data_IF_246883358637
#
_entry.id   IF_246883358637
#
_cell.length_a   1.000
_cell.length_b   1.000
_cell.length_c   1.000
_cell.angle_alpha   90.00
_cell.angle_beta   90.00
_cell.angle_gamma   90.00
#
_symmetry.space_group_name_H-M   'P 1'
#
loop_
_entity.id
_entity.type
_entity.pdbx_description
1 polymer ?
#
# COMPACT_ATOMS: atom_id res chain seq x y z
N UNK A 1 -16.22 -1.52 3.30
CA UNK A 1 -16.63 -0.59 2.41
C UNK A 1 -17.40 -1.93 1.63
N UNK A 2 -18.50 -1.81 0.89
CA UNK A 2 -18.78 -2.67 -0.29
C UNK A 2 -18.88 -2.31 -1.55
N UNK A 3 -19.28 -2.97 -2.65
CA UNK A 3 -19.04 -2.55 -4.35
C UNK A 3 -19.81 -1.37 -4.67
N UNK A 4 -20.59 -1.18 -3.52
CA UNK A 4 -22.07 0.31 -3.96
C UNK A 4 -21.51 0.97 -3.45
N UNK A 5 -20.23 0.95 -2.17
CA UNK A 5 -19.87 2.23 -1.23
C UNK A 5 -18.29 2.68 -2.04
N UNK A 6 -18.11 1.57 -2.61
CA UNK A 6 -16.77 2.17 -3.09
C UNK A 6 -16.97 2.53 -4.70
N UNK A 7 -18.40 2.63 -5.73
CA UNK A 7 -18.73 3.49 -6.32
C UNK A 7 -19.16 4.82 -6.18
N UNK A 8 -19.70 5.01 -5.08
CA UNK A 8 -20.12 6.26 -4.53
C UNK A 8 -19.31 7.20 -3.76
N UNK A 9 -18.09 6.45 -3.66
CA UNK A 9 -16.70 7.80 -3.19
C UNK A 9 -16.02 8.47 -3.61
N UNK A 10 -15.60 9.93 -3.71
CA UNK A 10 -14.98 10.40 -4.14
C UNK A 10 -13.50 10.10 -4.37
N UNK A 11 -13.05 9.78 -4.59
CA UNK A 11 -11.74 9.09 -4.99
C UNK A 11 -10.40 10.45 -5.14
N UNK A 12 -9.81 10.50 -4.17
CA UNK A 12 -8.78 11.26 -4.48
C UNK A 12 -7.71 11.11 -5.67
N UNK A 13 -6.60 11.83 -5.90
CA UNK A 13 -5.90 12.47 -7.33
C UNK A 13 -4.85 11.14 -7.05
N UNK A 14 -4.37 10.92 -6.05
CA UNK A 14 -3.40 9.97 -5.57
C UNK A 14 -4.10 8.83 -4.76
N UNK A 15 -3.77 7.94 -5.09
CA UNK A 15 -4.40 6.27 -4.03
C UNK A 15 -2.90 5.42 -4.31
N UNK A 16 -2.74 4.96 -2.58
CA UNK A 16 -1.64 3.68 -2.45
C UNK A 16 -2.76 2.49 -1.54
N UNK A 17 -2.48 1.85 -2.14
CA UNK A 17 -3.02 0.62 -1.95
C UNK A 17 -2.03 -0.53 -1.17
N UNK A 18 -2.00 -1.23 0.05
CA UNK A 18 -0.57 -1.43 0.38
C UNK A 18 -1.57 -2.61 1.76
N UNK A 19 -1.17 -3.94 1.21
CA UNK A 19 -1.00 -5.23 1.67
C UNK A 19 -0.80 -5.10 3.26
N UNK A 20 -1.78 -4.89 4.32
CA UNK A 20 -1.02 -4.28 5.71
C UNK A 20 -0.01 -5.70 5.99
N UNK A 21 -0.62 -6.89 6.23
CA UNK A 21 -0.55 -8.44 6.48
C UNK A 21 1.16 -8.19 5.82
N UNK A 22 1.46 -8.16 4.70
CA UNK A 22 2.71 -8.26 3.82
C UNK A 22 3.97 -6.94 4.12
N UNK A 23 3.38 -5.97 4.54
CA UNK A 23 4.53 -4.83 4.89
C UNK A 23 4.57 -5.29 6.22
N UNK A 24 3.91 -5.86 7.04
CA UNK A 24 4.20 -6.17 8.70
C UNK A 24 5.59 -7.09 8.70
N UNK A 25 5.11 -7.96 7.57
CA UNK A 25 6.38 -9.30 7.63
C UNK A 25 7.37 -9.34 7.47
N UNK A 26 7.34 -8.06 5.99
CA UNK A 26 8.72 -7.73 5.58
C UNK A 26 9.35 -6.79 6.32
N UNK A 27 9.08 -5.93 7.36
CA UNK A 27 8.96 -4.87 8.70
C UNK A 27 9.98 -6.26 9.20
N UNK A 28 9.01 -7.09 9.63
CA UNK A 28 9.66 -8.24 10.57
C UNK A 28 11.32 -8.50 10.50
N UNK A 29 11.23 -9.22 8.95
CA UNK A 29 12.74 -9.75 8.79
C UNK A 29 13.86 -8.46 8.32
N UNK A 30 13.67 -7.58 8.24
CA UNK A 30 14.27 -6.42 8.08
C UNK A 30 14.86 -6.36 9.83
N UNK A 31 13.90 -5.87 10.59
CA UNK A 31 14.31 -5.58 12.21
C UNK A 31 15.14 -6.29 12.49
N UNK A 32 14.50 -7.73 12.57
CA UNK A 32 15.16 -8.86 12.93
C UNK A 32 16.57 -8.57 12.75
N UNK A 33 16.59 -9.07 11.10
CA UNK A 33 18.61 -8.83 10.42
C UNK A 33 19.43 -7.62 10.98
N UNK A 34 18.65 -6.36 11.27
CA UNK A 34 19.30 -5.29 11.63
C UNK A 34 19.79 -5.60 13.29
N UNK A 35 19.12 -6.03 13.74
CA UNK A 35 19.07 -6.29 15.08
C UNK A 35 20.46 -7.22 15.77
N UNK A 36 20.64 -8.19 14.43
CA UNK A 36 21.60 -9.40 14.49
C UNK A 36 22.84 -8.67 14.09
N UNK A 37 22.59 -7.91 12.99
CA UNK A 37 23.90 -7.02 12.64
C UNK A 37 24.71 -6.24 13.42
N UNK A 38 23.69 -5.47 14.31
CA UNK A 38 23.69 -4.26 15.14
C UNK A 38 24.17 -4.62 16.79
N UNK A 39 23.55 -6.03 17.13
CA UNK A 39 23.39 -6.55 17.94
C UNK A 39 22.50 -5.43 19.22
N UNK A 40 21.46 -5.00 18.57
CA UNK A 40 21.04 -3.84 19.70
C UNK A 40 19.47 -3.97 19.02
N UNK A 41 18.26 -3.62 20.02
CA UNK A 41 17.09 -3.50 19.66
C UNK A 41 16.56 -2.29 18.05
N UNK A 42 15.92 -3.18 17.05
CA UNK A 42 15.47 -1.93 16.48
C UNK A 42 13.99 -1.49 16.48
N UNK A 43 13.69 -0.18 16.90
CA UNK A 43 12.11 -0.08 17.37
C UNK A 43 11.03 -0.20 15.83
N UNK A 44 10.20 -0.05 16.39
CA UNK A 44 9.28 -0.17 15.06
C UNK A 44 9.34 0.94 14.01
N UNK A 45 9.29 0.84 12.85
CA UNK A 45 9.11 1.52 11.40
C UNK A 45 7.88 2.65 11.78
N UNK A 46 8.36 3.92 11.41
CA UNK A 46 7.67 5.42 11.28
C UNK A 46 6.55 4.49 9.85
N UNK A 47 5.47 4.08 10.48
CA UNK A 47 4.17 4.21 9.46
C UNK A 47 3.96 5.73 8.45
N UNK A 48 4.42 6.79 8.91
CA UNK A 48 3.47 7.50 8.15
C UNK A 48 4.85 7.91 7.40
N UNK A 49 6.27 7.99 7.78
CA UNK A 49 7.62 8.14 6.79
C UNK A 49 7.24 6.73 5.90
N UNK A 50 7.03 5.64 5.92
CA UNK A 50 7.17 4.52 5.01
C UNK A 50 6.24 5.10 4.16
N UNK A 51 4.71 5.29 4.20
CA UNK A 51 4.10 6.04 3.39
C UNK A 51 4.16 7.31 2.31
N UNK A 52 4.85 7.88 3.10
CA UNK A 52 5.73 9.01 2.13
C UNK A 52 6.86 8.86 1.21
N UNK A 53 7.92 7.48 1.61
CA UNK A 53 8.37 7.17 0.70
C UNK A 53 8.02 6.17 -0.32
N UNK A 54 7.22 5.40 -0.27
CA UNK A 54 6.34 4.77 -1.30
C UNK A 54 5.85 6.09 -2.06
N UNK A 55 5.30 6.96 -1.64
CA UNK A 55 4.53 8.19 -2.51
C UNK A 55 5.71 8.70 -3.58
N UNK A 56 7.05 8.52 -3.06
CA UNK A 56 8.33 9.35 -3.48
C UNK A 56 8.93 8.62 -4.75
N UNK A 57 8.67 7.50 -3.97
CA UNK A 57 9.16 6.17 -5.11
C UNK A 57 8.17 5.96 -6.15
N UNK A 58 7.09 5.95 -6.35
CA UNK A 58 5.96 6.05 -6.86
C UNK A 58 6.25 7.70 -7.91
N UNK A 59 7.08 8.32 -7.82
CA UNK A 59 7.42 9.73 -8.35
C UNK A 59 6.09 10.54 -8.26
N UNK A 60 6.12 10.71 -6.89
CA UNK A 60 4.59 11.64 -6.64
C UNK A 60 5.86 12.75 -7.02
N UNK A 61 5.92 14.13 -7.42
CA UNK A 61 6.19 15.21 -7.34
C UNK A 61 5.63 16.01 -6.27
N UNK A 62 6.77 17.24 -5.31
CA UNK A 62 6.73 18.53 -4.27
C UNK A 62 5.19 18.96 -4.69
N UNK A 63 4.03 19.03 -3.65
CA UNK A 63 2.89 19.60 -4.34
C UNK A 63 1.93 19.48 -2.98
N UNK A 64 0.87 20.01 -2.72
CA UNK A 64 -0.01 19.97 -2.06
C UNK A 64 -1.01 18.99 -2.44
N UNK A 65 -0.95 17.90 -2.48
CA UNK A 65 -1.64 16.79 -3.11
C UNK A 65 -2.19 16.48 -2.02
N UNK A 66 -3.86 15.71 -2.59
CA UNK A 66 -4.12 14.85 -1.34
C UNK A 66 -4.35 13.61 -2.09
N UNK A 67 -3.70 12.54 -0.84
CA UNK A 67 -3.78 11.02 -1.23
C UNK A 67 -4.02 10.29 -0.62
N UNK A 68 -5.27 9.17 -0.97
CA UNK A 68 -6.06 8.15 0.00
C UNK A 68 -5.17 7.03 0.49
N UNK A 69 -5.03 6.60 1.37
CA UNK A 69 -4.10 5.28 1.63
C UNK A 69 -5.24 4.43 2.35
N UNK A 70 -5.09 3.04 1.34
CA UNK A 70 -6.34 1.74 1.72
C UNK A 70 -5.24 0.89 2.31
N UNK A 71 -5.52 0.89 3.32
CA UNK A 71 -4.88 -0.53 4.13
C UNK A 71 -5.79 -1.79 4.52
N UNK A 72 -5.04 -2.93 3.52
CA UNK A 72 -6.14 -3.79 2.98
C UNK A 72 -5.08 -5.16 4.47
N UNK A 73 -6.04 -6.00 5.53
CA UNK A 73 -5.67 -6.37 6.32
C UNK A 73 -6.25 -7.82 6.61
N UNK A 74 -5.76 -8.85 6.82
CA UNK A 74 -6.86 -9.79 7.87
C UNK A 74 -7.46 -9.32 8.91
N UNK A 75 -8.52 -9.42 9.16
CA UNK A 75 -9.39 -9.25 10.38
C UNK A 75 -9.02 -9.68 12.17
N UNK A 76 -7.93 -11.10 11.56
CA UNK A 76 -7.48 -11.83 12.10
C UNK A 76 -6.13 -11.23 12.89
N UNK A 77 -5.74 -10.14 12.04
CA UNK A 77 -4.57 -9.42 12.45
C UNK A 77 -5.23 -7.91 12.27
N UNK A 78 -5.61 -7.20 13.65
CA UNK A 78 -5.80 -6.02 13.82
C UNK A 78 -5.09 -5.19 14.24
N UNK A 79 -3.85 -5.75 14.15
CA UNK A 79 -2.77 -4.07 14.38
C UNK A 79 -1.45 -4.57 13.51
N UNK A 80 -0.77 -3.79 13.52
CA UNK A 80 0.64 -3.99 12.84
C UNK A 80 1.45 -4.56 13.95
N UNK A 81 2.31 -4.96 13.88
CA UNK A 81 3.52 -5.56 15.06
C UNK A 81 5.22 -4.40 14.97
N UNK A 82 5.39 -3.91 13.51
CA UNK A 82 6.16 -3.91 13.31
C UNK A 82 6.71 -2.25 12.51
N UNK A 83 5.44 -1.70 12.65
CA UNK A 83 5.00 -0.16 12.43
C UNK A 83 4.30 0.47 13.49
N UNK A 84 4.70 1.96 13.64
CA UNK A 84 3.53 2.59 14.86
C UNK A 84 3.30 3.69 13.84
N UNK A 85 1.92 4.26 13.98
CA UNK A 85 0.97 3.62 14.94
C UNK A 85 0.68 2.08 14.35
N UNK A 86 0.05 1.47 15.10
CA UNK A 86 -0.43 0.15 14.92
C UNK A 86 -1.70 -0.50 14.61
N UNK A 87 -2.68 -0.07 15.48
CA UNK A 87 -4.03 -0.47 15.50
C UNK A 87 -4.46 0.29 14.62
N UNK A 88 -4.74 -0.96 13.51
CA UNK A 88 -5.77 -0.93 12.26
C UNK A 88 -7.15 0.20 12.60
N UNK A 89 -7.92 -0.14 13.34
CA UNK A 89 -9.25 0.11 14.01
C UNK A 89 -9.33 1.52 14.51
N UNK A 90 -7.96 1.48 15.43
CA UNK A 90 -8.07 2.34 16.46
C UNK A 90 -6.90 3.73 16.25
N UNK A 91 -6.12 3.74 15.74
CA UNK A 91 -5.18 4.52 15.16
C UNK A 91 -4.96 4.57 13.96
N UNK A 92 -5.03 4.00 13.01
CA UNK A 92 -5.18 4.21 11.36
C UNK A 92 -5.85 4.47 10.56
N UNK A 93 -7.24 3.79 11.12
CA UNK A 93 -8.57 3.98 10.23
C UNK A 93 -9.09 5.45 10.29
N UNK A 94 -8.95 6.15 8.96
CA UNK A 94 -9.87 7.51 9.53
C UNK A 94 -9.14 8.67 9.35
N UNK A 95 -7.54 8.43 10.45
CA UNK A 95 -6.80 9.14 10.50
C UNK A 95 -6.16 9.98 9.29
N UNK A 96 -5.40 11.14 9.15
CA UNK A 96 -4.79 11.91 8.24
C UNK A 96 -3.63 12.82 8.86
N UNK A 97 -2.45 12.72 8.02
CA UNK A 97 -1.21 13.11 8.11
C UNK A 97 -0.87 14.01 6.83
N UNK A 98 -0.30 15.00 7.24
CA UNK A 98 0.24 16.08 6.37
C UNK A 98 2.15 16.04 6.19
N UNK A 99 2.58 16.09 4.98
CA UNK A 99 3.65 16.13 5.14
C UNK A 99 4.31 17.78 3.68
N UNK A 100 4.97 17.88 4.89
CA UNK A 100 5.59 19.62 4.01
C UNK A 100 5.89 19.76 2.68
N UNK A 101 6.18 18.38 1.78
CA UNK A 101 6.57 18.09 0.38
C UNK A 101 5.10 17.53 -0.31
N UNK A 102 4.37 16.80 0.21
CA UNK A 102 3.73 16.13 -0.55
C UNK A 102 1.92 16.46 -0.14
N UNK A 103 1.96 17.57 0.97
CA UNK A 103 0.66 17.60 1.16
C UNK A 103 0.29 16.45 2.35
N UNK A 104 -1.15 16.31 2.32
CA UNK A 104 -2.15 15.44 3.15
C UNK A 104 -1.92 14.02 2.51
N UNK A 105 -2.14 12.96 3.87
CA UNK A 105 -2.78 11.75 3.38
C UNK A 105 -3.44 11.24 4.11
N UNK A 106 -4.59 10.42 3.42
CA UNK A 106 -5.97 9.86 4.39
C UNK A 106 -5.70 8.64 4.21
N UNK A 107 -5.99 8.30 5.63
CA UNK A 107 -5.84 6.52 5.80
C UNK A 107 -7.11 6.24 5.83
N UNK A 108 -7.36 4.81 5.33
CA UNK A 108 -8.52 3.94 5.65
C UNK A 108 -8.19 2.63 5.86
N UNK A 109 -8.90 1.62 6.68
CA UNK A 109 -8.29 0.42 6.80
C UNK A 109 -9.41 -0.08 6.92
N UNK A 110 -9.16 -1.48 5.53
CA UNK A 110 -9.86 -2.39 5.36
C UNK A 110 -9.98 -3.81 5.96
N UNK A 111 -10.57 -4.26 7.30
CA UNK A 111 -10.44 -5.67 7.24
C UNK A 111 -10.77 -6.43 6.65
N UNK A 112 -10.40 -7.65 6.17
CA UNK A 112 -10.68 -8.90 5.26
C UNK A 112 -10.84 -10.23 6.21
N UNK A 113 -11.24 -11.33 5.17
CA UNK A 113 -11.05 -12.92 5.45
C UNK A 113 -12.31 -12.95 6.32
N UNK A 114 -13.36 -12.69 5.70
CA UNK A 114 -15.26 -13.13 5.71
C UNK A 114 -15.02 -14.39 4.82
N UNK A 115 -15.33 -15.33 5.15
CA UNK A 115 -16.01 -16.55 4.33
C UNK A 115 -16.29 -15.84 2.74
N UNK A 116 -16.55 -14.90 2.41
CA UNK A 116 -16.85 -14.45 1.39
C UNK A 116 -15.77 -13.34 0.57
N UNK A 117 -14.86 -13.25 1.26
CA UNK A 117 -14.21 -12.13 0.64
C UNK A 117 -12.85 -12.35 1.29
N UNK A 118 -11.57 -12.70 0.09
CA UNK A 118 -10.02 -12.65 1.05
C UNK A 118 -9.66 -11.62 0.26
N UNK A 119 -8.15 -11.18 1.01
CA UNK A 119 -7.75 -9.86 0.74
C UNK A 119 -7.52 -9.63 -0.60
N UNK A 120 -6.66 -10.29 -1.16
CA UNK A 120 -6.40 -10.48 -2.95
C UNK A 120 -7.97 -10.23 -3.63
N UNK A 121 -8.47 -10.80 -3.46
CA UNK A 121 -9.81 -10.63 -4.18
C UNK A 121 -10.57 -9.50 -4.32
N UNK A 122 -10.28 -8.41 -2.72
CA UNK A 122 -10.50 -7.19 -2.40
C UNK A 122 -9.63 -6.27 -3.30
N UNK A 123 -8.38 -6.42 -3.09
CA UNK A 123 -7.09 -5.89 -3.70
C UNK A 123 -7.52 -5.47 -5.29
N UNK A 124 -8.24 -6.57 -5.79
CA UNK A 124 -7.92 -6.57 -7.26
C UNK A 124 -9.33 -5.55 -7.66
N UNK A 125 -10.53 -5.91 -6.76
CA UNK A 125 -11.81 -5.64 -6.87
C UNK A 125 -12.04 -4.01 -6.78
N UNK A 126 -10.98 -3.95 -5.50
CA UNK A 126 -10.42 -2.14 -5.22
C UNK A 126 -10.07 -1.79 -6.84
N UNK A 127 -8.93 -2.28 -6.88
CA UNK A 127 -7.80 -1.90 -8.11
C UNK A 127 -9.26 -1.86 -9.65
N UNK A 128 -10.17 -2.32 -9.69
CA UNK A 128 -10.26 -1.97 -10.83
C UNK A 128 -11.95 -0.98 -10.90
N UNK A 129 -11.89 -0.64 -9.34
CA UNK A 129 -13.21 -0.04 -9.34
C UNK A 129 -12.47 1.18 -9.67
N UNK A 130 -10.91 1.61 -8.85
CA UNK A 130 -10.64 3.18 -8.97
C UNK A 130 -9.90 3.41 -10.56
N UNK A 131 -9.35 2.28 -11.22
CA UNK A 131 -9.21 2.20 -12.30
C UNK A 131 -10.04 3.23 -13.17
N UNK A 132 -11.66 2.54 -13.19
CA UNK A 132 -12.60 3.51 -13.97
C UNK A 132 -13.06 5.14 -13.69
N UNK A 133 -12.65 5.54 -12.22
CA UNK A 133 -12.45 6.84 -11.97
C UNK A 133 -11.40 7.79 -12.52
N UNK A 134 -12.03 8.76 -13.40
CA UNK A 134 -11.36 9.58 -14.14
C UNK A 134 -10.59 10.48 -13.38
N UNK A 135 -10.73 10.88 -12.15
CA UNK A 135 -10.53 11.75 -10.94
C UNK A 135 -9.00 11.31 -10.47
N UNK A 136 -8.85 10.16 -10.48
CA UNK A 136 -7.51 9.11 -10.04
C UNK A 136 -6.42 9.27 -11.29
N UNK A 137 -5.53 9.89 -11.02
CA UNK A 137 -4.28 10.24 -11.78
C UNK A 137 -3.40 9.14 -11.42
N UNK A 138 -3.00 8.76 -10.40
CA UNK A 138 -2.09 8.00 -10.25
C UNK A 138 -2.28 6.97 -8.51
N UNK A 139 -1.50 5.64 -8.83
CA UNK A 139 -2.37 4.37 -8.61
C UNK A 139 -0.90 3.48 -7.53
N UNK A 140 -0.32 3.91 -6.60
CA UNK A 140 0.59 2.43 -6.21
C UNK A 140 0.07 1.42 -5.28
N UNK A 141 0.43 0.55 -5.73
CA UNK A 141 -0.17 -0.84 -4.79
C UNK A 141 1.19 -1.53 -4.50
N UNK A 142 0.90 -1.84 -3.28
CA UNK A 142 2.00 -2.51 -2.62
C UNK A 142 1.47 -3.68 -2.10
N UNK A 143 1.69 -5.08 -2.66
CA UNK A 143 1.21 -6.49 -2.53
C UNK A 143 1.84 -7.57 -2.29
N UNK A 144 1.58 -8.51 -1.81
CA UNK A 144 2.48 -9.88 -1.87
C UNK A 144 3.26 -10.58 -3.19
N UNK A 145 4.51 -9.53 -3.43
CA UNK A 145 5.41 -10.00 -4.61
C UNK A 145 5.93 -11.60 -4.46
N UNK A 146 5.36 -12.48 -3.48
CA UNK A 146 5.97 -13.34 -2.96
C UNK A 146 4.90 -14.66 -3.84
N UNK A 147 3.92 -13.58 -3.91
CA UNK A 147 2.86 -14.77 -4.48
C UNK A 147 2.84 -13.91 -6.13
N UNK A 148 3.08 -15.14 -7.01
CA UNK A 148 3.57 -15.04 -8.63
C UNK A 148 2.02 -14.56 -9.30
N UNK A 149 1.30 -16.04 -8.54
CA UNK A 149 0.23 -15.37 -9.29
C UNK A 149 -0.72 -14.19 -9.20
N UNK A 150 -0.67 -14.14 -8.13
CA UNK A 150 -1.16 -12.50 -7.87
C UNK A 150 -0.51 -11.53 -8.61
N UNK A 151 0.71 -11.28 -8.14
CA UNK A 151 1.74 -10.42 -9.03
C UNK A 151 1.07 -10.88 -11.01
N UNK A 152 0.91 -11.67 -11.51
CA UNK A 152 0.69 -12.08 -12.50
C UNK A 152 -0.88 -11.51 -12.90
N UNK A 153 -1.95 -11.68 -12.02
CA UNK A 153 -3.14 -11.14 -12.42
C UNK A 153 -3.25 -9.69 -12.25
N UNK A 154 -2.02 -8.89 -11.04
CA UNK A 154 -2.18 -7.36 -11.33
C UNK A 154 -1.26 -7.06 -12.45
N UNK A 155 -0.95 -8.00 -13.12
CA UNK A 155 -0.05 -7.39 -14.49
C UNK A 155 -0.81 -7.41 -15.25
N UNK A 156 -1.52 -8.50 -15.35
CA UNK A 156 -2.58 -8.86 -16.23
C UNK A 156 -3.57 -7.64 -16.34
N UNK A 157 -4.08 -7.18 -15.05
CA UNK A 157 -5.62 -6.20 -15.24
C UNK A 157 -4.61 -4.71 -15.20
N UNK A 158 -3.60 -4.38 -15.61
CA UNK A 158 -3.04 -3.41 -15.81
C UNK A 158 -2.54 -2.86 -16.91
N UNK A 159 -2.60 -4.04 -17.44
CA UNK A 159 -1.96 -4.07 -18.95
C UNK A 159 -2.56 -3.17 -19.62
N UNK A 160 -3.28 -3.22 -19.72
CA UNK A 160 -4.22 -2.10 -20.83
C UNK A 160 -4.54 -0.49 -20.46
N UNK A 161 -4.11 -0.28 -18.91
CA UNK A 161 -4.40 0.69 -19.07
C UNK A 161 -3.37 1.91 -19.80
N UNK A 162 -4.11 2.80 -19.72
CA UNK A 162 -2.87 4.35 -20.67
C UNK A 162 -2.97 5.14 -19.57
N UNK A 163 -1.30 4.95 -19.52
CA UNK A 163 -0.25 5.72 -19.49
C UNK A 163 -0.28 7.53 -19.54
N UNK A 164 -0.88 7.81 -19.97
CA UNK A 164 -1.11 9.17 -20.04
C UNK A 164 -2.40 9.54 -19.63
N UNK A 165 -2.82 8.99 -19.38
CA UNK A 165 -4.46 8.49 -18.09
C UNK A 165 -4.18 8.61 -16.63
N UNK A 166 -3.03 7.79 -16.51
CA UNK A 166 -2.61 7.02 -15.20
C UNK A 166 -1.34 6.73 -14.98
N UNK A 167 -0.56 6.70 -13.86
CA UNK A 167 0.70 6.34 -13.35
C UNK A 167 0.18 5.56 -12.77
N UNK A 168 0.24 3.79 -12.86
CA UNK A 168 0.44 3.08 -12.19
C UNK A 168 1.76 2.56 -11.59
N UNK A 169 1.95 2.01 -10.56
CA UNK A 169 3.23 1.72 -9.85
C UNK A 169 3.06 0.55 -8.61
N UNK A 170 3.28 -0.71 -9.47
CA UNK A 170 3.56 -1.68 -8.58
C UNK A 170 5.07 -2.23 -7.96
N UNK A 171 4.77 -2.44 -6.62
CA UNK A 171 5.69 -1.96 -5.79
C UNK A 171 6.08 -3.72 -5.54
N UNK A 172 7.25 -4.28 -5.72
CA UNK A 172 7.69 -5.54 -5.18
C UNK A 172 9.12 -5.46 -4.08
N UNK A 173 8.36 -5.22 -2.88
CA UNK A 173 9.12 -5.37 -1.74
C UNK A 173 9.34 -7.00 -1.40
N UNK A 174 11.06 -7.27 -1.55
CA UNK A 174 11.34 -8.48 -1.63
C UNK A 174 12.77 -7.88 -0.54
N UNK A 175 12.85 -8.71 0.57
CA UNK A 175 14.25 -8.63 0.79
C UNK A 175 15.29 -9.60 0.44
N UNK A 176 16.29 -8.51 -0.09
CA UNK A 176 17.21 -9.50 -1.01
C UNK A 176 18.40 -9.61 -0.01
N UNK A 177 19.23 -11.05 -0.21
CA UNK A 177 19.89 -11.85 0.46
C UNK A 177 21.15 -10.02 0.71
N UNK A 178 21.50 -10.18 1.67
CA UNK A 178 22.57 -8.77 1.97
C UNK A 178 21.80 -7.70 2.77
N UNK A 179 20.49 -7.75 2.88
CA UNK A 179 19.34 -6.45 3.80
C UNK A 179 19.04 -5.32 2.83
N UNK A 180 19.14 -5.40 1.32
CA UNK A 180 18.48 -4.93 0.52
C UNK A 180 17.57 -5.32 0.13
N UNK A 181 16.31 -3.58 -0.15
CA UNK A 181 15.18 -4.75 -0.93
C UNK A 181 15.33 -3.84 -2.75
N UNK A 182 14.62 -4.87 -2.81
CA UNK A 182 14.52 -5.12 -4.63
C UNK A 182 13.08 -4.73 -4.80
N UNK A 183 12.66 -3.28 -5.48
CA UNK A 183 11.72 -2.73 -6.11
C UNK A 183 11.95 -3.28 -7.58
N UNK A 184 10.62 -3.80 -7.79
CA UNK A 184 10.85 -3.77 -9.33
C UNK A 184 9.35 -3.14 -9.22
N UNK A 185 9.72 -1.89 -9.97
CA UNK A 185 8.52 -0.89 -10.53
C UNK A 185 7.97 -1.39 -11.84
N UNK A 186 6.86 -1.90 -11.94
CA UNK A 186 6.25 -1.32 -13.41
C UNK A 186 5.69 -0.38 -13.07
N UNK A 187 5.97 0.48 -14.03
CA UNK A 187 5.32 1.43 -14.42
C UNK A 187 4.95 1.13 -15.66
N UNK A 188 3.52 1.50 -15.75
CA UNK A 188 2.77 0.67 -16.88
C UNK A 188 2.95 2.06 -17.91
N UNK A 189 3.76 2.16 -18.86
CA UNK A 189 4.42 2.90 -19.03
C UNK A 189 3.79 2.55 -21.08
#
# INVERSE_FOLDING_TARGET
>A
MNAQEAQNIKWSENIIIVDGDYIDHVAFDLIVNFERMLNRRIPAADFSQWVVNIALDGRMKPGNHETQVVLLHDKQNPKLENFAPADYAKELNGQAFKDSQLGEFIINAIATGDEVAKKDDVLLDLLKTILNHEEVKRIMVVSNAEDSQLMSTLRSTLRDVDDELKHITLFAMQPLEGGNFKQDRKSVV
#
